data_IF_140683147217
#
_entry.id   IF_140683147217
#
_cell.length_a   1.000
_cell.length_b   1.000
_cell.length_c   1.000
_cell.angle_alpha   90.00
_cell.angle_beta   90.00
_cell.angle_gamma   90.00
#
_symmetry.space_group_name_H-M   'P 1'
#
loop_
_entity.id
_entity.type
_entity.pdbx_description
1 polymer ?
#
# COMPACT_ATOMS: atom_id res chain seq x y z
N UNK A 1 8.26 28.11 3.28
CA UNK A 1 8.89 27.07 3.62
C UNK A 1 7.82 26.10 3.94
N UNK A 2 6.19 26.75 4.31
CA UNK A 2 4.63 25.79 4.66
C UNK A 2 4.33 24.94 3.78
N UNK A 3 4.78 25.37 2.33
CA UNK A 3 3.47 24.93 1.60
C UNK A 3 4.73 23.37 0.78
N UNK A 4 5.86 23.65 0.87
CA UNK A 4 6.71 22.28 0.59
C UNK A 4 6.10 21.02 1.33
N UNK A 5 5.73 21.22 2.54
CA UNK A 5 5.82 19.64 3.52
C UNK A 5 4.50 19.24 2.24
N UNK A 6 3.19 19.91 2.30
CA UNK A 6 2.51 19.70 1.57
C UNK A 6 2.35 18.64 0.40
N UNK A 7 2.77 19.33 -0.33
CA UNK A 7 3.29 19.13 -1.57
C UNK A 7 4.09 17.26 -1.92
N UNK A 8 4.69 17.11 -0.74
CA UNK A 8 5.76 16.22 -0.72
C UNK A 8 4.21 15.05 -0.25
N UNK A 9 3.71 15.24 0.60
CA UNK A 9 2.61 14.36 1.49
C UNK A 9 1.47 14.00 -0.12
N UNK A 10 1.08 14.93 -0.93
CA UNK A 10 0.53 14.56 -1.57
C UNK A 10 1.13 13.72 -2.80
N UNK A 11 2.28 13.58 -3.23
CA UNK A 11 3.16 12.70 -4.29
C UNK A 11 3.58 11.66 -3.56
N UNK A 12 3.02 11.49 -2.46
CA UNK A 12 3.49 10.04 -1.36
C UNK A 12 2.20 9.23 -1.91
N UNK A 13 1.01 9.70 -1.99
CA UNK A 13 -0.62 9.27 -1.79
C UNK A 13 -0.36 8.19 -3.56
N UNK A 14 -0.26 8.82 -4.38
CA UNK A 14 -0.20 8.46 -5.66
C UNK A 14 0.12 7.30 -6.10
N UNK A 15 1.45 6.24 -5.48
CA UNK A 15 2.24 5.66 -5.87
C UNK A 15 1.46 4.16 -6.07
N UNK A 16 0.18 3.78 -5.78
CA UNK A 16 -0.11 2.77 -6.09
C UNK A 16 -1.31 2.23 -6.69
N UNK A 17 -1.69 3.07 -7.74
CA UNK A 17 -2.65 2.54 -8.61
C UNK A 17 -3.10 1.52 -9.57
N UNK A 18 -1.61 0.65 -9.88
CA UNK A 18 -1.61 -0.41 -10.89
C UNK A 18 -1.51 -1.83 -10.47
N UNK A 19 -1.39 -1.80 -9.03
CA UNK A 19 -0.80 -3.09 -8.15
C UNK A 19 -2.14 -3.38 -7.69
N UNK A 20 -3.11 -2.83 -7.39
CA UNK A 20 -4.67 -3.35 -6.69
C UNK A 20 -5.38 -4.46 -7.67
N UNK A 21 -5.04 -4.57 -8.73
CA UNK A 21 -5.68 -5.96 -9.87
C UNK A 21 -5.30 -6.89 -9.95
N UNK A 22 -5.94 -7.68 -10.46
CA UNK A 22 -5.37 -9.46 -11.06
C UNK A 22 -4.65 -9.20 -12.16
N UNK A 23 -4.12 -8.25 -12.47
CA UNK A 23 -3.81 -8.47 -13.54
C UNK A 23 -2.23 -7.83 -13.39
N UNK A 24 -1.49 -9.04 -14.25
CA UNK A 24 -0.17 -8.82 -13.60
C UNK A 24 0.57 -7.99 -15.14
N UNK A 25 2.10 -7.54 -15.05
CA UNK A 25 3.41 -7.12 -16.08
C UNK A 25 3.80 -8.26 -16.70
N UNK A 26 3.77 -7.64 -17.86
CA UNK A 26 4.19 -8.70 -18.66
C UNK A 26 5.95 -9.40 -18.51
N UNK A 27 6.12 -10.93 -18.87
CA UNK A 27 7.16 -10.67 -18.68
C UNK A 27 8.52 -10.25 -19.08
N UNK A 28 9.31 -9.87 -18.45
CA UNK A 28 10.46 -9.31 -18.91
C UNK A 28 10.56 -7.97 -18.70
N UNK A 29 8.73 -7.16 -18.80
CA UNK A 29 8.74 -5.39 -18.11
C UNK A 29 9.14 -5.56 -16.93
N UNK A 30 9.66 -4.39 -16.99
CA UNK A 30 10.03 -3.35 -15.87
C UNK A 30 9.08 -1.81 -15.59
N UNK A 31 8.71 -1.69 -14.54
CA UNK A 31 7.94 -0.38 -13.91
C UNK A 31 8.52 0.22 -12.71
N UNK A 32 9.06 1.33 -13.04
CA UNK A 32 9.80 2.14 -11.76
C UNK A 32 9.24 3.54 -12.25
N UNK A 33 8.86 3.83 -11.07
CA UNK A 33 8.05 5.15 -10.55
C UNK A 33 8.67 5.34 -9.10
N UNK A 34 8.80 7.23 -9.19
CA UNK A 34 9.34 7.98 -8.24
C UNK A 34 8.81 7.70 -6.84
N UNK A 35 7.58 7.40 -6.94
CA UNK A 35 6.82 6.88 -5.61
C UNK A 35 5.80 5.90 -5.63
N UNK A 36 6.14 4.71 -6.59
CA UNK A 36 5.54 3.67 -6.63
C UNK A 36 6.40 2.51 -6.41
N UNK A 37 5.85 1.29 -6.21
CA UNK A 37 6.71 -0.02 -6.23
C UNK A 37 7.04 0.11 -7.35
N UNK A 38 8.53 -0.80 -7.00
CA UNK A 38 9.00 -1.05 -8.80
C UNK A 38 8.22 -2.29 -9.14
N UNK A 39 7.85 -2.73 -10.18
CA UNK A 39 7.28 -3.58 -10.55
C UNK A 39 8.27 -4.83 -12.38
N UNK A 40 8.15 -5.82 -11.33
CA UNK A 40 9.42 -6.78 -12.35
C UNK A 40 8.34 -7.92 -12.65
N UNK A 41 7.71 -8.02 -14.35
CA UNK A 41 7.17 -9.30 -14.51
C UNK A 41 8.03 -10.28 -15.08
N UNK A 42 7.83 -11.68 -14.32
CA UNK A 42 8.15 -12.60 -14.00
C UNK A 42 7.74 -13.72 -15.07
N UNK A 43 8.54 -14.73 -15.47
CA UNK A 43 8.20 -15.97 -16.14
C UNK A 43 7.08 -16.27 -15.57
N UNK A 44 6.02 -17.55 -15.97
CA UNK A 44 4.69 -18.35 -15.76
C UNK A 44 4.31 -17.68 -14.54
N UNK A 45 3.14 -16.53 -15.39
CA UNK A 45 2.43 -15.71 -14.54
C UNK A 45 2.85 -15.35 -12.95
N UNK A 46 3.96 -14.54 -13.08
CA UNK A 46 4.02 -13.75 -11.61
C UNK A 46 4.75 -12.73 -11.69
N UNK A 47 4.66 -11.94 -10.95
CA UNK A 47 5.29 -10.50 -11.01
C UNK A 47 5.72 -10.40 -9.37
N UNK A 48 7.02 -9.36 -9.31
CA UNK A 48 7.45 -9.13 -8.17
C UNK A 48 7.18 -7.56 -8.14
N UNK A 49 6.76 -6.89 -6.78
CA UNK A 49 6.83 -5.52 -6.18
C UNK A 49 7.83 -5.54 -5.41
N UNK A 50 8.41 -4.30 -5.37
CA UNK A 50 9.20 -3.91 -4.22
C UNK A 50 8.83 -2.62 -3.83
N UNK A 51 8.14 -2.16 -2.82
CA UNK A 51 7.87 -0.85 -2.34
C UNK A 51 9.64 -0.57 -1.68
N UNK A 52 9.47 0.69 -2.13
CA UNK A 52 10.73 1.34 -1.83
C UNK A 52 10.40 2.94 -0.80
N UNK A 53 8.88 2.57 -0.26
CA UNK A 53 8.59 3.79 0.64
C UNK A 53 9.47 3.35 2.52
N UNK A 54 9.70 4.05 2.82
CA UNK A 54 10.83 4.06 3.64
C UNK A 54 10.12 3.81 5.15
N UNK A 55 8.64 4.42 5.44
CA UNK A 55 8.15 3.54 6.71
C UNK A 55 7.44 2.68 6.18
N UNK A 56 7.28 1.87 5.00
CA UNK A 56 6.31 0.66 5.36
C UNK A 56 7.57 0.04 3.69
N UNK A 57 8.62 -0.37 4.17
CA UNK A 57 9.27 -0.95 2.25
C UNK A 57 8.92 -2.59 2.97
N UNK A 58 8.10 -3.05 1.64
CA UNK A 58 8.07 -4.46 1.43
C UNK A 58 8.12 -4.66 0.05
N UNK A 59 7.99 -6.04 0.27
CA UNK A 59 8.61 -7.09 -1.08
C UNK A 59 7.24 -8.55 -1.24
N UNK A 60 6.66 -8.16 -2.06
CA UNK A 60 5.50 -9.15 -2.71
C UNK A 60 5.81 -9.69 -3.78
N UNK A 61 5.25 -11.43 -4.17
CA UNK A 61 5.54 -11.88 -5.30
C UNK A 61 3.41 -12.31 -5.40
N UNK A 62 2.92 -11.26 -6.97
CA UNK A 62 1.85 -11.78 -7.10
C UNK A 62 1.97 -12.73 -8.14
N UNK A 63 1.02 -14.12 -8.36
CA UNK A 63 0.94 -14.77 -9.36
C UNK A 63 -0.61 -14.92 -9.39
N UNK A 64 -0.70 -15.21 -10.61
CA UNK A 64 -1.98 -15.47 -11.34
C UNK A 64 -2.45 -17.03 -10.84
N UNK A 65 -3.60 -17.03 -10.77
CA UNK A 65 -4.33 -18.33 -10.66
C UNK A 65 -5.54 -18.50 -11.95
N UNK A 66 -6.02 -19.63 -11.86
CA UNK A 66 -7.32 -19.85 -13.12
C UNK A 66 -8.87 -18.81 -12.87
N UNK A 67 -8.99 -18.47 -14.02
CA UNK A 67 -9.71 -17.86 -13.62
C UNK A 67 -11.28 -18.43 -13.02
N UNK A 68 -12.04 -17.45 -12.50
CA UNK A 68 -13.64 -17.95 -12.27
C UNK A 68 -14.63 -16.94 -12.94
N UNK A 69 -15.23 -17.63 -14.20
CA UNK A 69 -16.20 -17.16 -15.16
C UNK A 69 -15.31 -16.29 -15.73
N UNK A 70 -15.86 -14.68 -15.51
CA UNK A 70 -15.21 -13.64 -16.06
C UNK A 70 -14.12 -13.12 -14.95
N UNK A 71 -13.98 -13.37 -14.21
CA UNK A 71 -13.15 -12.78 -13.03
C UNK A 71 -11.83 -12.88 -13.11
N UNK A 72 -11.08 -13.01 -13.74
CA UNK A 72 -8.83 -13.07 -13.95
C UNK A 72 -8.96 -13.09 -11.97
N UNK A 73 -8.43 -14.21 -11.41
CA UNK A 73 -7.80 -14.48 -10.09
C UNK A 73 -6.11 -14.28 -9.83
N UNK A 74 -5.82 -13.66 -8.88
CA UNK A 74 -4.53 -13.89 -8.37
C UNK A 74 -4.57 -14.05 -7.04
N UNK A 75 -3.25 -14.59 -6.66
CA UNK A 75 -3.04 -14.15 -5.57
C UNK A 75 -1.42 -13.42 -5.07
N UNK A 76 -1.66 -12.76 -3.89
CA UNK A 76 -0.67 -11.86 -3.98
C UNK A 76 0.58 -12.21 -2.20
N UNK A 77 1.27 -12.62 -1.74
CA UNK A 77 2.37 -12.49 -1.16
C UNK A 77 3.20 -11.75 -0.44
N UNK A 78 2.78 -10.92 0.59
CA UNK A 78 3.60 -9.94 0.65
C UNK A 78 4.39 -9.96 2.30
N UNK A 79 5.61 -9.53 2.29
CA UNK A 79 6.52 -9.26 3.43
C UNK A 79 6.78 -7.56 3.93
N UNK A 80 6.81 -7.31 4.79
CA UNK A 80 6.58 -5.94 5.18
C UNK A 80 7.85 -5.69 6.51
N UNK A 81 8.55 -4.89 6.23
CA UNK A 81 9.04 -4.68 7.75
C UNK A 81 9.34 -3.16 7.95
N UNK A 82 8.40 -2.39 9.02
CA UNK A 82 8.27 -1.13 9.10
C UNK A 82 9.58 -0.83 9.71
N UNK A 83 10.11 -1.52 10.78
CA UNK A 83 11.21 -1.09 11.81
C UNK A 83 12.07 -0.12 11.20
N UNK A 84 12.80 -0.31 9.89
CA UNK A 84 13.88 0.31 9.47
C UNK A 84 13.53 1.93 9.37
N UNK A 85 12.21 2.02 8.53
CA UNK A 85 11.73 3.18 8.21
C UNK A 85 10.79 4.30 9.18
N UNK A 86 10.64 3.40 10.10
CA UNK A 86 10.25 4.25 12.04
C UNK A 86 11.36 4.53 12.47
N UNK A 87 12.66 3.54 12.49
CA UNK A 87 14.05 4.05 13.36
C UNK A 87 14.93 5.15 12.51
N UNK A 88 14.56 4.99 11.36
CA UNK A 88 15.15 6.18 10.23
C UNK A 88 14.35 7.63 10.53
N UNK A 89 12.86 7.53 11.21
CA UNK A 89 12.36 8.46 11.32
C UNK A 89 12.74 9.11 13.01
N UNK A 90 13.19 8.45 13.60
CA UNK A 90 13.89 8.40 14.91
C UNK A 90 15.16 9.11 15.06
N UNK A 91 15.91 9.00 13.60
CA UNK A 91 17.44 9.39 13.99
C UNK A 91 17.48 10.68 13.62
N UNK A 92 18.33 11.45 13.87
CA UNK A 92 18.88 13.07 13.92
C UNK A 92 17.77 13.88 13.24
N UNK A 93 18.01 13.67 11.83
CA UNK A 93 16.90 13.76 10.59
C UNK A 93 15.43 14.11 10.95
N UNK A 94 15.03 12.98 12.00
CA UNK A 94 13.74 13.01 12.19
C UNK A 94 13.43 13.28 13.25
N UNK A 95 14.31 13.92 14.63
CA UNK A 95 14.19 14.31 15.33
C UNK A 95 14.10 16.19 15.40
N UNK A 96 14.86 16.58 14.01
CA UNK A 96 14.61 17.54 13.60
C UNK A 96 13.41 18.02 12.97
N UNK A 97 12.45 16.91 12.45
CA UNK A 97 11.24 16.89 12.19
C UNK A 97 10.13 16.64 13.30
N UNK A 98 10.58 16.20 14.44
CA UNK A 98 9.77 16.03 15.18
C UNK A 98 10.55 16.80 16.87
N UNK A 99 10.30 18.08 16.31
CA UNK A 99 10.51 19.64 17.26
C UNK A 99 9.44 19.69 17.97
N UNK A 100 9.30 18.96 19.25
CA UNK A 100 7.61 19.29 20.22
C UNK A 100 7.04 20.62 19.80
N UNK A 101 7.54 21.67 19.00
CA UNK A 101 6.94 22.83 18.58
C UNK A 101 6.46 22.55 17.08
N UNK A 102 6.39 21.43 16.95
CA UNK A 102 6.66 21.21 15.06
C UNK A 102 6.03 19.37 15.46
N UNK A 103 4.86 18.98 14.58
CA UNK A 103 4.06 17.96 14.76
C UNK A 103 5.13 16.75 14.65
N UNK A 104 5.52 16.04 16.16
CA UNK A 104 6.34 15.12 15.71
C UNK A 104 5.58 13.97 15.33
N UNK A 105 5.94 13.80 14.33
CA UNK A 105 5.56 11.99 13.80
C UNK A 105 5.74 10.91 14.81
N UNK A 106 6.60 10.79 15.44
CA UNK A 106 7.20 9.70 16.23
C UNK A 106 7.46 10.09 17.49
N UNK A 107 7.15 9.89 18.24
CA UNK A 107 7.80 10.48 19.72
C UNK A 107 9.11 9.98 19.90
N UNK A 108 10.21 10.84 20.23
CA UNK A 108 11.66 10.52 20.17
C UNK A 108 11.80 9.11 21.28
N UNK A 109 10.71 9.14 22.33
CA UNK A 109 10.54 8.24 23.38
C UNK A 109 10.39 6.35 23.10
N UNK A 110 9.47 7.11 21.71
CA UNK A 110 9.04 5.63 21.45
C UNK A 110 10.03 4.58 20.83
N UNK A 111 10.17 3.75 22.18
CA UNK A 111 10.63 2.00 21.27
C UNK A 111 10.09 1.49 20.32
N UNK A 112 10.69 1.78 19.03
CA UNK A 112 10.53 0.84 17.79
C UNK A 112 10.92 -0.78 18.06
N UNK A 113 9.95 -1.30 17.96
CA UNK A 113 9.78 -2.88 18.37
C UNK A 113 10.81 -3.55 17.05
N UNK A 114 11.67 -4.46 16.90
CA UNK A 114 11.50 -5.18 15.58
C UNK A 114 10.36 -5.98 15.12
N UNK A 115 9.49 -5.41 14.15
CA UNK A 115 8.26 -5.99 13.22
C UNK A 115 8.52 -6.84 12.23
N UNK A 116 7.87 -7.44 11.39
CA UNK A 116 7.90 -7.84 10.21
C UNK A 116 6.25 -8.77 10.38
N UNK A 117 5.80 -8.06 8.94
CA UNK A 117 4.16 -8.66 8.89
C UNK A 117 4.32 -10.08 7.56
N UNK A 118 3.77 -10.61 7.26
CA UNK A 118 3.46 -11.20 6.64
C UNK A 118 2.23 -11.20 6.00
N UNK A 119 1.74 -11.21 5.10
CA UNK A 119 0.04 -10.93 4.23
C UNK A 119 0.09 -11.70 3.20
N UNK A 120 -1.31 -12.51 2.89
CA UNK A 120 -1.70 -13.00 1.80
C UNK A 120 -2.95 -13.04 1.74
N UNK A 121 -3.09 -12.26 -0.30
CA UNK A 121 -3.75 -11.62 -0.59
C UNK A 121 -4.55 -12.41 -1.54
N UNK A 122 -5.86 -12.67 -2.07
CA UNK A 122 -6.90 -12.93 -3.29
C UNK A 122 -7.27 -11.83 -3.85
N UNK A 123 -6.80 -11.91 -5.18
CA UNK A 123 -7.43 -10.78 -6.01
C UNK A 123 -8.54 -10.98 -6.87
N UNK A 124 -9.83 -10.74 -7.09
CA UNK A 124 -10.45 -11.01 -8.28
C UNK A 124 -10.73 -9.59 -9.34
N UNK A 125 -10.34 -9.46 -10.82
CA UNK A 125 -10.47 -8.49 -11.09
C UNK A 125 -11.34 -8.74 -12.45
N UNK A 126 -12.49 -8.09 -12.76
CA UNK A 126 -13.20 -8.04 -13.84
C UNK A 126 -13.72 -7.02 -14.95
N UNK A 127 -13.87 -6.77 -16.27
CA UNK A 127 -13.81 -5.79 -16.98
C UNK A 127 -12.75 -5.32 -17.56
N UNK A 128 -12.41 -4.45 -18.28
CA UNK A 128 -11.41 -3.71 -18.91
C UNK A 128 -11.48 -1.89 -18.79
N UNK A 129 -10.22 -1.13 -19.11
CA UNK A 129 -9.58 -0.06 -18.37
C UNK A 129 -10.81 0.48 -19.60
N UNK A 130 -11.28 0.04 -20.72
CA UNK A 130 -12.44 1.08 -21.21
C UNK A 130 -13.73 0.75 -21.12
N UNK A 131 -14.00 0.30 -20.62
CA UNK A 131 -15.96 0.28 -20.02
C UNK A 131 -15.81 0.30 -18.44
N UNK A 132 -14.63 -0.25 -17.66
CA UNK A 132 -14.72 0.17 -16.00
C UNK A 132 -14.16 -1.42 -15.93
N UNK A 133 -13.19 -1.37 -14.87
CA UNK A 133 -12.34 -2.44 -14.25
C UNK A 133 -12.89 -2.32 -12.74
N UNK A 134 -13.17 -3.38 -12.14
CA UNK A 134 -13.98 -3.93 -10.89
C UNK A 134 -12.53 -4.59 -10.41
N UNK A 135 -12.49 -4.19 -9.19
CA UNK A 135 -11.53 -5.54 -8.41
C UNK A 135 -12.10 -5.79 -7.23
N UNK A 136 -12.07 -6.77 -6.49
CA UNK A 136 -12.60 -7.18 -5.29
C UNK A 136 -11.41 -8.05 -4.75
N UNK A 137 -10.99 -7.91 -3.39
CA UNK A 137 -9.60 -8.68 -2.82
C UNK A 137 -10.05 -8.34 -1.27
N UNK A 138 -9.56 -9.97 -0.76
CA UNK A 138 -9.61 -9.95 0.33
C UNK A 138 -8.01 -10.86 0.74
N UNK A 139 -7.94 -10.56 2.27
CA UNK A 139 -6.67 -10.91 2.34
C UNK A 139 -6.22 -11.17 3.62
N UNK A 140 -5.19 -11.83 4.67
CA UNK A 140 -4.99 -11.73 5.72
C UNK A 140 -3.52 -11.73 6.30
N UNK A 141 -3.22 -10.66 7.22
CA UNK A 141 -1.96 -10.72 7.63
C UNK A 141 -1.46 -10.81 9.02
N UNK A 142 -0.36 -10.93 9.26
CA UNK A 142 0.04 -11.60 10.47
C UNK A 142 1.29 -10.75 11.12
N UNK A 143 1.44 -10.39 11.88
CA UNK A 143 2.79 -10.29 12.59
C UNK A 143 3.77 -10.95 12.73
N UNK A 144 4.90 -10.56 13.40
CA UNK A 144 5.74 -11.69 13.75
C UNK A 144 7.12 -10.71 14.41
N UNK A 145 7.50 -11.42 15.54
CA UNK A 145 8.00 -10.04 16.30
C UNK A 145 7.53 -9.78 17.46
N UNK A 146 8.31 -8.71 17.68
CA UNK A 146 7.46 -8.01 18.67
C UNK A 146 5.85 -7.21 18.64
N UNK A 147 5.30 -7.02 19.69
CA UNK A 147 3.98 -6.19 19.33
C UNK A 147 4.54 -4.64 19.83
N UNK A 148 3.99 -3.80 18.88
CA UNK A 148 3.55 -2.55 19.21
C UNK A 148 3.52 -2.39 21.04
N UNK A 149 4.16 -1.63 21.62
CA UNK A 149 3.30 -1.05 23.05
C UNK A 149 2.10 0.00 22.66
N UNK A 150 1.55 -0.20 24.11
CA UNK A 150 0.23 1.08 23.86
C UNK A 150 0.68 2.47 24.17
N UNK A 151 1.70 2.95 24.19
CA UNK A 151 2.47 3.96 24.70
C UNK A 151 2.90 5.05 23.84
N UNK A 152 3.27 4.46 22.33
CA UNK A 152 3.72 4.96 21.59
C UNK A 152 2.41 4.91 20.68
N UNK A 153 1.87 5.72 20.40
CA UNK A 153 0.74 5.88 19.10
C UNK A 153 1.41 6.68 18.08
N UNK A 154 1.80 5.85 16.99
CA UNK A 154 1.55 6.87 15.90
C UNK A 154 0.12 7.20 14.97
N UNK A 155 0.24 7.80 15.49
CA UNK A 155 -1.71 8.36 15.22
C UNK A 155 -1.60 8.85 13.73
N UNK A 156 -1.00 8.79 12.95
CA UNK A 156 -1.56 9.31 11.68
C UNK A 156 -2.66 8.20 11.24
N UNK A 157 -3.39 9.17 10.59
CA UNK A 157 -4.88 8.07 10.49
C UNK A 157 -4.61 7.18 8.96
N UNK A 158 -3.16 7.78 8.62
CA UNK A 158 -2.66 7.13 6.93
C UNK A 158 -1.85 5.84 7.10
N UNK A 159 -1.55 5.94 8.15
CA UNK A 159 -0.60 4.69 8.46
C UNK A 159 -1.32 3.92 9.26
N UNK A 160 -2.27 4.10 10.36
CA UNK A 160 -2.84 3.30 11.39
C UNK A 160 -3.35 1.91 10.83
N UNK A 161 -4.09 1.97 9.50
CA UNK A 161 -4.78 0.83 9.15
C UNK A 161 -3.48 -0.45 8.86
N UNK A 162 -2.69 -0.12 8.42
CA UNK A 162 -1.45 -1.06 7.85
C UNK A 162 -0.39 -1.09 8.80
N UNK A 163 -0.42 -0.18 9.81
CA UNK A 163 0.25 -0.80 11.54
C UNK A 163 -0.79 -1.75 11.92
N UNK A 164 -2.13 -1.92 11.98
CA UNK A 164 -2.89 -2.70 13.08
C UNK A 164 -2.83 -3.94 12.88
N UNK A 165 -1.59 -4.55 12.26
CA UNK A 165 -1.69 -5.89 12.62
C UNK A 165 -0.35 -5.94 13.44
N UNK A 166 0.24 -5.10 13.38
CA UNK A 166 1.57 -5.00 14.82
C UNK A 166 1.19 -4.84 16.33
N UNK A 167 0.06 -4.33 16.78
CA UNK A 167 -0.37 -4.07 17.46
C UNK A 167 -1.71 -5.28 18.20
N UNK A 168 -1.79 -5.84 16.50
CA UNK A 168 -3.12 -6.92 16.92
C UNK A 168 -2.30 -7.92 16.77
N UNK A 169 -1.77 -8.43 16.39
CA UNK A 169 -0.54 -9.88 15.43
C UNK A 169 -1.43 -10.37 14.58
N UNK A 170 -2.59 -9.76 14.64
CA UNK A 170 -3.56 -10.24 13.02
C UNK A 170 -4.30 -9.29 12.52
N UNK A 171 -4.64 -9.08 10.94
CA UNK A 171 -5.76 -8.10 10.62
C UNK A 171 -6.50 -8.63 9.54
N UNK A 172 -7.49 -8.91 8.64
CA UNK A 172 -8.31 -9.36 7.63
C UNK A 172 -8.53 -8.03 7.48
N UNK A 173 -7.86 -8.23 5.97
CA UNK A 173 -8.43 -6.94 4.97
C UNK A 173 -9.45 -7.24 3.94
N UNK A 174 -10.00 -6.44 3.61
CA UNK A 174 -11.32 -6.67 2.43
C UNK A 174 -11.21 -5.44 1.72
N UNK A 175 -11.16 -5.53 0.45
CA UNK A 175 -11.40 -4.16 -0.47
C UNK A 175 -11.69 -4.35 -1.91
N UNK A 176 -12.12 -3.23 -2.58
CA UNK A 176 -12.67 -2.97 -3.97
C UNK A 176 -11.86 -1.83 -4.29
N UNK A 177 -11.60 -2.13 -6.03
CA UNK A 177 -11.23 -1.16 -6.83
C UNK A 177 -11.95 -1.05 -7.86
N UNK A 178 -12.75 0.12 -8.34
CA UNK A 178 -13.07 0.96 -9.49
C UNK A 178 -12.31 1.41 -10.33
N UNK A 179 -11.87 1.05 -11.48
CA UNK A 179 -10.59 1.73 -12.40
C UNK A 179 -11.43 1.73 -13.88
N UNK A 180 -11.54 3.24 -14.02
CA UNK A 180 -12.28 3.61 -15.56
C UNK A 180 -11.36 4.57 -16.57
N UNK A 181 -10.62 4.08 -17.65
CA UNK A 181 -10.23 5.32 -18.60
C UNK A 181 -11.55 6.27 -19.32
N UNK A 182 -11.83 7.20 -19.21
CA UNK A 182 -11.84 7.82 -20.16
C UNK A 182 -11.72 8.38 -21.54
N UNK A 183 -12.37 8.56 -22.41
CA UNK A 183 -12.61 8.34 -23.83
C UNK A 183 -11.50 9.39 -23.95
N UNK A 184 -11.13 10.77 -23.43
CA UNK A 184 -10.28 11.45 -23.42
C UNK A 184 -8.59 10.57 -22.31
N UNK A 185 -7.88 11.65 -22.23
CA UNK A 185 -7.08 11.22 -21.97
C UNK A 185 -6.80 10.53 -20.05
N UNK A 186 -7.78 11.13 -19.64
CA UNK A 186 -8.15 11.06 -18.17
C UNK A 186 -8.57 9.68 -17.40
N UNK A 187 -8.15 8.92 -16.60
CA UNK A 187 -8.57 8.19 -15.80
C UNK A 187 -9.05 8.35 -14.18
N UNK A 188 -9.63 7.80 -14.00
CA UNK A 188 -10.02 7.69 -12.32
C UNK A 188 -10.40 6.49 -11.97
N UNK A 189 -9.54 6.22 -10.47
CA UNK A 189 -9.42 4.83 -9.62
C UNK A 189 -10.24 5.88 -8.37
N UNK A 190 -10.79 4.95 -7.61
CA UNK A 190 -11.44 4.78 -6.74
C UNK A 190 -11.01 3.53 -5.79
N UNK A 191 -10.81 3.35 -4.70
CA UNK A 191 -9.55 1.97 -3.86
C UNK A 191 -10.46 2.24 -2.01
N UNK A 192 -11.31 1.40 -1.75
CA UNK A 192 -11.47 1.33 -0.66
C UNK A 192 -11.22 -0.24 0.02
N UNK A 193 -10.60 0.04 1.37
CA UNK A 193 -10.20 -1.15 1.72
C UNK A 193 -10.58 -0.99 3.62
N UNK A 194 -11.35 -1.90 3.75
CA UNK A 194 -11.38 -2.47 5.00
C UNK A 194 -10.32 -3.32 5.86
N UNK A 195 -10.44 -2.71 7.37
CA UNK A 195 -9.20 -3.34 7.87
C UNK A 195 -9.82 -4.08 9.13
N UNK A 196 -10.01 -5.30 9.72
CA UNK A 196 -11.11 -6.28 10.76
C UNK A 196 -9.65 -6.30 11.70
N UNK A 197 -9.80 -6.30 12.82
CA UNK A 197 -8.61 -6.72 13.60
C UNK A 197 -9.53 -7.34 15.03
N UNK A 198 -9.47 -9.19 14.75
CA UNK A 198 -9.84 -9.51 15.62
C UNK A 198 -9.26 -9.66 16.82
N UNK A 199 -9.70 -8.84 17.85
CA UNK A 199 -9.12 -8.75 19.41
C UNK A 199 -8.45 -7.87 19.90
N UNK A 200 -8.35 -6.71 18.71
CA UNK A 200 -7.68 -5.51 19.40
C UNK A 200 -8.62 -4.84 19.59
N UNK A 201 -7.77 -3.31 20.25
CA UNK A 201 -8.22 -2.04 20.21
C UNK A 201 -8.68 -1.42 19.10
N UNK A 202 -9.59 -1.41 19.04
CA UNK A 202 -10.16 -0.84 17.44
C UNK A 202 -10.61 -1.81 16.26
N UNK A 203 -11.59 -1.81 16.67
CA UNK A 203 -12.33 -3.51 15.80
C UNK A 203 -12.08 -3.14 14.28
N UNK A 204 -11.76 -2.25 13.66
CA UNK A 204 -12.31 -2.34 12.27
C UNK A 204 -11.28 -0.75 11.96
N UNK A 205 -10.59 -0.69 10.62
CA UNK A 205 -10.55 0.68 10.16
C UNK A 205 -10.47 0.49 8.62
N UNK A 206 -10.56 1.83 8.25
CA UNK A 206 -11.10 2.11 7.09
C UNK A 206 -9.90 2.68 6.36
N UNK A 207 -9.65 2.47 4.54
CA UNK A 207 -8.19 3.19 4.22
C UNK A 207 -8.91 3.65 2.52
N UNK A 208 -9.10 4.37 2.40
CA UNK A 208 -10.18 5.30 0.80
C UNK A 208 -8.73 5.79 0.41
N UNK A 209 -8.68 5.93 -1.06
CA UNK A 209 -8.07 6.47 -1.88
C UNK A 209 -9.48 7.01 -2.86
N UNK A 210 -8.69 8.14 -3.85
CA UNK A 210 -9.01 8.92 -4.77
C UNK A 210 -8.39 9.10 -5.79
N UNK A 211 -8.00 9.28 -6.63
CA UNK A 211 -6.78 9.31 -7.96
C UNK A 211 -7.61 9.54 -9.43
N UNK A 212 -7.07 10.70 -9.85
CA UNK A 212 -7.42 11.01 -11.39
C UNK A 212 -6.27 11.03 -11.74
N UNK A 213 -6.10 10.35 -12.76
CA UNK A 213 -4.53 10.16 -13.59
C UNK A 213 -5.14 10.99 -15.26
N UNK A 214 -4.03 11.95 -15.68
CA UNK A 214 -3.68 12.46 -16.87
C UNK A 214 -2.77 11.78 -17.44
N UNK A 215 -2.83 10.82 -18.66
CA UNK A 215 -2.09 10.41 -19.39
C UNK A 215 -1.75 11.05 -21.07
N UNK A 216 -0.54 11.54 -21.13
CA UNK A 216 -0.27 11.97 -22.59
C UNK A 216 0.15 10.99 -23.69
N UNK A 217 1.00 10.00 -23.03
CA UNK A 217 0.83 8.42 -23.75
C UNK A 217 0.45 7.14 -22.90
N UNK A 218 0.71 6.04 -23.57
CA UNK A 218 0.75 4.88 -22.57
C UNK A 218 2.52 4.64 -21.59
N UNK A 219 3.23 5.47 -22.40
CA UNK A 219 4.62 5.10 -21.60
C UNK A 219 4.77 6.66 -20.30
N UNK A 220 3.83 7.46 -20.59
CA UNK A 220 3.76 8.95 -19.49
C UNK A 220 2.35 9.33 -19.09
N UNK A 221 2.36 9.41 -18.02
CA UNK A 221 0.79 9.63 -16.54
C UNK A 221 1.47 10.44 -15.87
N UNK A 222 0.74 10.76 -15.29
CA UNK A 222 0.66 11.93 -14.01
C UNK A 222 -0.43 12.01 -13.29
N UNK A 223 -0.51 11.52 -11.98
CA UNK A 223 -1.39 11.12 -11.20
C UNK A 223 -1.31 11.94 -9.59
#
# INVERSE_FOLDING_TARGET
>A
MRYSVIILFFGILSAQWTGGSANLIESGRKEIGLFSPIYVGLNNGKELSINKFLLMPSIALKQERSSIGQWQMAQKLQLEYPTIGLKWLQSPLGKELGDPNMFALISPQFNVPQMISAYGELIGTRGTEKIGRVTIRGGIAFSLGEKMSEDGTIDLPIIYPRLSVYYNGVAIKVGGEYYRRSKTQWSYLIDYDMFVMPGGRGRYSFEHKGMVVWSKSEKFRIG
#
